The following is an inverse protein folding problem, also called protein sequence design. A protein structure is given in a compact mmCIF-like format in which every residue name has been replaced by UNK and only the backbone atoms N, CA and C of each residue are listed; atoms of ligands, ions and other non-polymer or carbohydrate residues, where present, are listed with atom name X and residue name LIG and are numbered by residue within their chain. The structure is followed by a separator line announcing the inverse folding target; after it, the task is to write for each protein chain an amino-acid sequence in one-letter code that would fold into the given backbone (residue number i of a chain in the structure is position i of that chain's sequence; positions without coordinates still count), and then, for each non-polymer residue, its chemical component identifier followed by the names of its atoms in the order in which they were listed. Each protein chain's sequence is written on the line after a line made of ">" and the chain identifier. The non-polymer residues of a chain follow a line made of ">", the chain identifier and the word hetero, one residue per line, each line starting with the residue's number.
data_IF_828516179140
#
_entry.id   IF_828516179140
#
_cell.length_a   1.000
_cell.length_b   1.000
_cell.length_c   1.000
_cell.angle_alpha   90.00
_cell.angle_beta   90.00
_cell.angle_gamma   90.00
#
_symmetry.space_group_name_H-M   'P 1'
#
loop_
_entity.id
_entity.type
_entity.pdbx_description
1 polymer ?
#
# COMPACT_ATOMS: atom_id res chain seq x y z
N UNK A 1 -7.32 1.84 14.37
CA UNK A 1 -7.89 1.86 13.11
C UNK A 1 -7.21 0.67 12.13
N UNK A 2 -8.09 0.52 11.32
CA UNK A 2 -8.14 -0.16 9.97
C UNK A 2 -7.81 0.42 8.90
N UNK A 3 -7.41 0.47 7.90
CA UNK A 3 -6.78 0.51 6.79
C UNK A 3 -6.81 -0.59 5.75
N UNK A 4 -8.37 0.04 4.81
CA UNK A 4 -8.51 -0.89 3.77
C UNK A 4 -7.81 -0.91 2.35
N UNK A 5 -6.42 -2.14 2.47
CA UNK A 5 -5.46 -1.50 1.38
C UNK A 5 -5.99 -1.84 -0.38
N UNK A 6 -6.73 -3.16 -0.23
CA UNK A 6 -7.81 -3.68 -1.24
C UNK A 6 -9.29 -4.09 -0.96
N UNK A 7 -9.84 -3.11 -1.67
CA UNK A 7 -11.67 -3.59 -1.48
C UNK A 7 -11.67 -4.67 -1.96
N UNK A 8 -10.82 -4.96 -3.11
CA UNK A 8 -11.58 -6.97 -4.01
C UNK A 8 -11.22 -7.52 -2.87
N UNK A 9 -10.49 -7.91 -2.55
CA UNK A 9 -10.09 -8.83 -1.00
C UNK A 9 -9.86 -8.65 -0.09
N UNK A 10 -10.68 -7.78 0.49
CA UNK A 10 -10.92 -7.19 1.81
C UNK A 10 -9.44 -6.82 2.56
N UNK A 11 -8.27 -7.27 2.03
CA UNK A 11 -6.89 -6.67 2.42
C UNK A 11 -6.80 -5.42 3.59
N UNK A 12 -6.84 -5.81 4.54
CA UNK A 12 -6.85 -4.09 5.48
C UNK A 12 -5.64 -3.94 6.66
N UNK A 13 -4.68 -3.27 7.26
CA UNK A 13 -3.78 -3.56 7.89
C UNK A 13 -3.88 -2.13 8.77
N UNK A 14 -3.47 -2.61 10.42
CA UNK A 14 -3.36 -1.87 11.72
C UNK A 14 -2.35 -0.87 10.64
N UNK A 15 -2.33 1.01 10.90
CA UNK A 15 -1.13 1.44 10.56
C UNK A 15 -0.08 1.20 11.66
N UNK A 16 -0.48 0.82 12.90
CA UNK A 16 0.39 1.41 14.29
C UNK A 16 1.36 -0.28 13.99
N UNK A 17 0.87 -0.91 13.34
CA UNK A 17 1.68 -2.46 13.28
C UNK A 17 2.50 -2.31 12.07
N UNK A 18 2.47 -1.32 11.23
CA UNK A 18 3.76 -0.66 10.31
C UNK A 18 4.97 -0.20 10.94
N UNK A 19 6.09 -0.51 10.56
CA UNK A 19 7.13 -0.78 10.78
C UNK A 19 7.98 0.53 9.57
N UNK A 20 7.66 0.41 8.47
CA UNK A 20 7.55 1.84 7.50
C UNK A 20 7.14 0.58 6.28
N UNK A 21 6.97 1.92 5.56
CA UNK A 21 6.63 2.42 4.10
C UNK A 21 7.16 2.92 2.94
N UNK A 22 7.10 2.69 1.88
CA UNK A 22 7.65 3.14 0.70
C UNK A 22 6.44 3.29 -0.27
N UNK A 23 6.72 4.06 -1.47
CA UNK A 23 6.28 3.78 -2.87
C UNK A 23 7.46 3.76 -3.71
N UNK A 24 7.28 2.53 -4.39
CA UNK A 24 8.15 2.05 -5.12
C UNK A 24 7.79 2.52 -6.98
N UNK A 25 9.10 3.21 -7.76
CA UNK A 25 8.19 3.32 -8.69
C UNK A 25 8.86 2.80 -10.02
N UNK A 26 8.45 1.84 -10.66
CA UNK A 26 9.27 1.05 -11.90
C UNK A 26 8.78 1.49 -12.92
N UNK A 27 9.58 1.59 -13.82
CA UNK A 27 9.40 1.47 -15.24
C UNK A 27 8.71 0.25 -15.63
N UNK A 28 7.42 -0.29 -15.77
CA UNK A 28 6.60 -1.81 -16.38
C UNK A 28 6.54 -1.12 -18.01
N UNK A 29 6.28 -2.92 -17.99
CA UNK A 29 6.10 -3.19 -20.07
C UNK A 29 4.93 -2.29 -20.70
N UNK A 30 4.38 -1.82 -19.62
CA UNK A 30 2.99 -1.36 -20.44
C UNK A 30 2.52 0.09 -19.32
N UNK A 31 3.92 0.63 -18.88
CA UNK A 31 4.36 1.96 -18.17
C UNK A 31 4.22 1.96 -16.73
N UNK A 32 4.10 2.92 -15.83
CA UNK A 32 4.42 3.73 -14.55
C UNK A 32 3.76 2.36 -13.62
N UNK A 33 4.76 1.00 -13.71
CA UNK A 33 4.12 0.04 -12.32
C UNK A 33 4.71 0.81 -10.52
N UNK A 34 3.54 1.61 -10.50
CA UNK A 34 4.11 2.07 -9.04
C UNK A 34 3.38 1.06 -7.90
N UNK A 35 4.17 0.54 -7.35
CA UNK A 35 3.72 -0.16 -6.01
C UNK A 35 3.60 0.24 -4.76
N UNK A 36 2.94 0.21 -2.95
CA UNK A 36 3.30 0.59 -1.70
C UNK A 36 3.56 -0.57 -1.45
N UNK A 37 5.22 -0.57 -0.83
CA UNK A 37 5.61 -1.30 -0.33
C UNK A 37 5.57 -1.13 1.42
N UNK A 38 4.93 -2.18 2.49
CA UNK A 38 4.47 -1.94 3.85
C UNK A 38 5.79 -3.25 4.34
N UNK A 39 6.14 -2.75 5.34
CA UNK A 39 7.01 -3.65 6.57
C UNK A 39 6.26 -3.28 7.61
N UNK A 40 5.95 -4.66 7.98
CA UNK A 40 5.19 -4.48 9.44
C UNK A 40 6.39 -4.66 10.31
N UNK A 41 5.74 -4.48 11.91
CA UNK A 41 6.52 -4.94 12.73
C UNK A 41 7.13 -6.30 13.20
N UNK A 42 5.98 -7.09 12.76
CA UNK A 42 6.61 -8.44 12.87
C UNK A 42 7.34 -8.82 12.32
N UNK A 43 8.22 -8.48 10.81
CA UNK A 43 8.82 -8.76 9.89
C UNK A 43 8.67 -9.44 8.23
N UNK A 44 6.70 -8.98 8.47
CA UNK A 44 5.82 -9.32 7.27
C UNK A 44 6.10 -8.14 6.48
N UNK A 45 5.88 -8.98 5.27
CA UNK A 45 6.12 -7.21 3.97
C UNK A 45 4.55 -7.90 3.26
N UNK A 46 3.71 -6.31 2.77
CA UNK A 46 2.90 -6.62 1.90
C UNK A 46 3.41 -5.54 0.81
N UNK A 47 2.73 -5.94 -0.54
CA UNK A 47 2.79 -5.40 -1.62
C UNK A 47 1.90 -4.83 -2.65
N UNK A 48 1.19 -3.72 -2.12
CA UNK A 48 0.11 -3.30 -3.20
C UNK A 48 0.49 -2.76 -4.50
N UNK A 49 -0.02 -3.10 -5.91
CA UNK A 49 0.13 -2.69 -6.82
C UNK A 49 -0.55 -1.39 -6.89
N UNK A 50 -0.47 -0.21 -7.43
CA UNK A 50 -1.21 0.73 -7.89
C UNK A 50 -1.89 0.54 -9.18
N UNK A 51 -3.37 0.10 -9.31
CA UNK A 51 -4.53 -0.29 -10.09
C UNK A 51 -5.54 0.54 -9.70
N UNK A 52 -5.55 1.85 -10.77
CA UNK A 52 -6.42 2.69 -10.73
C UNK A 52 -8.42 2.23 -10.76
N UNK A 53 -7.93 1.33 -11.68
CA UNK A 53 -9.37 0.53 -12.57
C UNK A 53 -9.90 -0.51 -11.66
N UNK A 54 -9.07 -0.65 -10.24
CA UNK A 54 -9.65 -1.69 -9.11
C UNK A 54 -9.71 -1.18 -7.80
N UNK A 55 -9.87 0.62 -8.13
CA UNK A 55 -9.83 1.58 -7.48
C UNK A 55 -8.78 1.47 -5.90
N UNK A 56 -7.36 1.30 -6.82
CA UNK A 56 -6.25 0.62 -6.15
C UNK A 56 -5.63 2.12 -5.71
N UNK A 57 -5.10 3.51 -5.17
CA UNK A 57 -4.63 4.34 -5.30
C UNK A 57 -3.09 4.37 -4.50
N UNK A 58 -2.34 4.01 -4.79
CA UNK A 58 -0.78 3.96 -3.75
C UNK A 58 -0.84 4.89 -2.84
N UNK A 59 -0.76 6.05 -3.79
CA UNK A 59 0.01 7.46 -2.70
C UNK A 59 -1.46 7.78 -2.07
N UNK A 60 -2.36 7.78 -2.49
CA UNK A 60 -3.64 8.31 -1.60
C UNK A 60 -3.55 7.16 -0.29
N UNK A 61 -3.45 5.88 -0.73
CA UNK A 61 -3.27 4.82 0.65
C UNK A 61 -1.97 5.17 1.20
N UNK A 62 -0.86 5.66 0.65
CA UNK A 62 0.05 5.98 1.57
C UNK A 62 0.05 7.14 2.28
N UNK A 63 -0.46 8.44 1.92
CA UNK A 63 -0.92 9.28 2.81
C UNK A 63 -1.77 9.19 4.21
N UNK A 64 -2.92 8.11 3.50
CA UNK A 64 -3.73 7.43 4.85
C UNK A 64 -3.53 7.09 5.52
N UNK A 65 -2.25 6.41 5.61
CA UNK A 65 -1.28 5.39 6.71
C UNK A 65 -0.26 6.21 7.21
N UNK A 66 0.18 7.25 6.46
CA UNK A 66 0.76 8.50 7.39
C UNK A 66 0.33 9.00 8.28
N UNK A 67 -1.06 9.68 7.85
CA UNK A 67 -2.21 10.43 9.01
C UNK A 67 -2.47 9.35 10.02
N UNK A 68 -2.49 8.39 9.79
CA UNK A 68 -2.87 7.27 10.96
C UNK A 68 -1.89 6.78 11.63
N UNK A 69 -0.78 6.72 11.56
CA UNK A 69 0.17 6.48 12.02
C UNK A 69 0.91 7.01 13.63
#
# INVERSE_FOLDING_TARGET
>A
MMILLNPATGLAVNPQEISSMLIERAEGARGPASRLAIKMKSGYELQIRHCPDAGIDVEQLHQQLLGAA
#
